data_IF_533719042318
#
_entry.id   IF_533719042318
#
_cell.length_a   1.000
_cell.length_b   1.000
_cell.length_c   1.000
_cell.angle_alpha   90.00
_cell.angle_beta   90.00
_cell.angle_gamma   90.00
#
_symmetry.space_group_name_H-M   'P 1'
#
loop_
_entity.id
_entity.type
_entity.pdbx_description
1 polymer ?
#
# COMPACT_ATOMS: atom_id res chain seq x y z
N UNK A 1 12.33 5.71 -11.93
CA UNK A 1 10.97 5.38 -11.06
C UNK A 1 10.02 5.75 -12.05
N UNK A 2 9.07 4.91 -12.32
CA UNK A 2 8.19 5.53 -13.46
C UNK A 2 8.52 6.47 -14.87
N UNK A 3 9.40 6.32 -15.10
CA UNK A 3 10.18 6.96 -16.26
C UNK A 3 10.52 8.44 -16.03
N UNK A 4 10.46 8.81 -14.24
CA UNK A 4 11.25 10.12 -14.17
C UNK A 4 12.67 9.83 -14.54
N UNK A 5 13.44 10.68 -15.36
CA UNK A 5 14.33 10.65 -15.27
C UNK A 5 14.86 12.20 -14.67
N UNK A 6 15.75 12.33 -13.99
CA UNK A 6 16.54 13.37 -12.72
C UNK A 6 17.00 14.58 -13.99
N UNK A 7 17.59 13.81 -14.85
CA UNK A 7 18.32 14.45 -16.28
C UNK A 7 17.61 15.85 -16.48
N UNK A 8 15.88 15.37 -16.97
CA UNK A 8 14.83 16.53 -17.45
C UNK A 8 14.52 17.29 -16.75
N UNK A 9 15.04 17.61 -15.36
CA UNK A 9 15.54 19.14 -14.57
C UNK A 9 16.54 19.51 -14.50
N UNK A 10 17.42 18.35 -14.55
CA UNK A 10 18.95 19.11 -14.63
C UNK A 10 19.40 19.82 -15.70
N UNK A 11 18.84 19.38 -16.95
CA UNK A 11 19.29 19.66 -18.55
C UNK A 11 18.31 20.63 -18.72
N UNK A 12 17.19 21.51 -18.37
CA UNK A 12 16.21 21.98 -18.94
C UNK A 12 17.09 23.62 -18.40
N UNK A 13 18.03 23.85 -18.25
CA UNK A 13 18.97 25.52 -17.83
C UNK A 13 19.36 25.07 -19.18
N UNK A 14 20.11 24.08 -19.58
CA UNK A 14 20.90 24.27 -20.49
C UNK A 14 20.19 24.02 -22.19
N UNK A 15 19.08 23.39 -21.83
CA UNK A 15 18.01 23.69 -22.80
C UNK A 15 17.30 24.86 -23.26
N UNK A 16 16.96 25.95 -21.96
CA UNK A 16 16.73 26.70 -21.61
C UNK A 16 17.50 28.25 -21.10
N UNK A 17 18.79 28.36 -21.81
CA UNK A 17 19.27 29.49 -21.09
C UNK A 17 18.94 30.76 -20.70
N UNK A 18 17.97 31.09 -20.89
CA UNK A 18 17.00 32.47 -20.89
C UNK A 18 16.09 32.50 -19.42
N UNK A 19 16.28 31.03 -18.67
CA UNK A 19 15.40 30.63 -17.74
C UNK A 19 16.17 31.18 -16.21
N UNK A 20 15.08 31.85 -15.91
CA UNK A 20 14.93 32.35 -14.32
C UNK A 20 14.83 31.66 -13.37
N UNK A 21 16.17 30.93 -12.64
CA UNK A 21 15.69 29.52 -11.56
C UNK A 21 15.17 30.35 -10.36
N UNK A 22 14.07 30.49 -9.76
CA UNK A 22 13.80 31.12 -8.38
C UNK A 22 13.73 29.69 -7.65
N UNK A 23 14.31 29.49 -6.30
CA UNK A 23 14.17 28.81 -5.22
C UNK A 23 13.19 29.25 -4.41
N UNK A 24 12.37 28.23 -3.95
CA UNK A 24 11.29 28.53 -3.07
C UNK A 24 12.16 27.47 -1.90
N UNK A 25 12.86 28.30 -0.82
CA UNK A 25 13.71 27.41 0.15
C UNK A 25 13.06 27.72 1.55
N UNK A 26 12.14 28.62 1.91
CA UNK A 26 11.32 28.61 3.04
C UNK A 26 10.33 27.33 3.16
N UNK A 27 10.70 26.41 4.14
CA UNK A 27 9.39 25.49 4.43
C UNK A 27 8.15 25.65 5.43
N UNK A 28 7.19 25.66 5.06
CA UNK A 28 5.82 25.79 6.57
C UNK A 28 5.52 25.06 6.73
N UNK A 29 5.79 23.63 6.76
CA UNK A 29 5.68 22.01 7.18
C UNK A 29 5.75 21.35 8.28
N UNK A 30 7.30 21.91 8.30
CA UNK A 30 8.62 21.09 9.15
C UNK A 30 8.82 21.69 10.16
N UNK A 31 9.80 21.37 11.18
CA UNK A 31 10.34 21.68 12.43
C UNK A 31 11.94 21.93 11.59
N UNK A 32 12.96 23.26 12.36
CA UNK A 32 14.06 22.89 11.52
C UNK A 32 14.78 21.74 12.11
N UNK A 33 14.68 20.61 12.98
CA UNK A 33 15.43 19.32 13.23
C UNK A 33 15.08 18.86 12.23
N UNK A 34 13.96 18.46 11.24
CA UNK A 34 13.47 17.67 10.70
C UNK A 34 14.32 17.86 9.16
N UNK A 35 13.94 19.61 9.30
CA UNK A 35 14.59 19.90 7.95
C UNK A 35 16.16 19.55 7.95
N UNK A 36 16.95 20.25 9.24
CA UNK A 36 18.27 19.48 9.07
C UNK A 36 18.88 18.12 8.76
N UNK A 37 17.77 16.98 9.57
CA UNK A 37 18.18 15.68 9.10
C UNK A 37 17.94 15.56 7.63
N UNK A 38 16.87 15.63 7.44
CA UNK A 38 16.81 15.24 5.48
C UNK A 38 17.55 16.29 4.83
N UNK A 39 18.09 17.52 4.89
CA UNK A 39 19.27 18.21 4.28
C UNK A 39 20.59 16.95 4.79
N UNK A 40 20.68 16.58 5.49
CA UNK A 40 21.65 15.79 5.80
C UNK A 40 21.76 14.78 5.03
N UNK A 41 20.79 13.78 5.43
CA UNK A 41 20.33 13.03 3.77
C UNK A 41 20.74 13.18 2.73
N UNK A 42 20.09 14.07 2.14
CA UNK A 42 20.23 14.32 0.99
C UNK A 42 21.44 15.27 -0.01
N UNK A 43 22.36 15.83 1.52
CA UNK A 43 23.98 16.17 0.59
C UNK A 43 24.20 15.08 0.03
N UNK A 44 23.81 13.54 0.45
CA UNK A 44 25.30 12.38 0.14
C UNK A 44 24.37 12.35 -1.54
N UNK A 45 23.36 12.85 -2.06
CA UNK A 45 23.60 12.92 -3.67
C UNK A 45 24.38 14.05 -4.29
N UNK A 46 25.47 13.19 -5.08
CA UNK A 46 26.16 14.31 -5.79
C UNK A 46 25.42 14.92 -7.17
N UNK A 47 23.95 14.31 -7.35
CA UNK A 47 23.69 15.40 -8.92
C UNK A 47 22.27 15.75 -7.99
N UNK A 48 22.29 16.70 -7.49
CA UNK A 48 21.65 17.87 -7.48
C UNK A 48 21.80 19.27 -7.52
N UNK A 49 20.52 19.87 -7.77
CA UNK A 49 20.71 21.68 -7.76
C UNK A 49 20.74 22.08 -5.91
N UNK A 50 21.70 22.68 -5.29
CA UNK A 50 21.68 23.35 -4.44
C UNK A 50 20.58 24.19 -3.80
N UNK A 51 19.90 23.62 -3.01
CA UNK A 51 18.71 24.27 -2.24
C UNK A 51 18.95 24.01 -0.66
N UNK A 52 18.48 25.11 0.44
CA UNK A 52 18.95 25.58 1.72
C UNK A 52 17.18 25.17 2.06
N UNK A 53 16.60 24.45 2.28
CA UNK A 53 15.29 24.72 2.92
C UNK A 53 15.32 25.20 5.13
N UNK A 54 14.88 25.95 5.30
CA UNK A 54 14.69 26.56 6.20
C UNK A 54 13.41 27.04 6.78
N UNK A 55 13.00 27.23 8.47
CA UNK A 55 11.45 27.35 8.55
C UNK A 55 11.68 28.14 9.63
N UNK A 56 10.47 28.81 10.24
CA UNK A 56 10.42 29.71 11.57
C UNK A 56 10.16 29.16 12.73
N UNK A 57 9.66 27.55 12.04
CA UNK A 57 9.14 26.52 13.22
C UNK A 57 10.57 26.19 14.08
N UNK A 58 11.15 27.03 14.38
CA UNK A 58 12.56 26.74 15.67
C UNK A 58 12.19 25.41 16.60
N UNK A 59 13.25 24.67 16.90
CA UNK A 59 12.76 23.81 17.72
C UNK A 59 12.15 22.34 16.88
N UNK A 60 11.29 21.93 18.15
CA UNK A 60 10.56 20.77 17.60
C UNK A 60 11.24 19.36 18.27
N UNK A 61 10.54 18.12 18.42
CA UNK A 61 10.47 17.05 19.00
C UNK A 61 12.47 16.05 18.15
N UNK A 62 13.12 15.42 19.46
CA UNK A 62 14.25 14.88 18.52
C UNK A 62 13.77 13.85 17.83
N UNK A 63 14.30 13.95 16.48
CA UNK A 63 14.26 12.11 15.34
C UNK A 63 14.44 11.15 16.42
N UNK A 64 13.55 10.16 16.67
CA UNK A 64 13.79 9.12 17.23
C UNK A 64 14.36 8.24 16.16
N UNK A 65 15.50 6.99 16.25
CA UNK A 65 16.05 5.88 15.26
C UNK A 65 15.66 4.77 16.23
N UNK A 66 14.97 4.04 14.82
CA UNK A 66 14.35 2.48 15.80
C UNK A 66 15.52 1.55 14.55
N UNK A 67 16.04 0.54 15.11
CA UNK A 67 16.61 -0.36 14.37
C UNK A 67 16.15 -1.63 14.68
N UNK A 68 15.20 -2.46 14.34
CA UNK A 68 14.46 -3.83 14.26
C UNK A 68 15.41 -4.75 13.69
N UNK A 69 15.32 -6.05 14.68
CA UNK A 69 16.34 -7.18 14.09
C UNK A 69 15.43 -8.07 13.07
N UNK A 70 14.24 -7.50 12.84
CA UNK A 70 13.62 -8.16 11.61
C UNK A 70 12.19 -7.06 11.42
N UNK A 71 11.74 -7.46 10.46
CA UNK A 71 10.40 -6.88 10.07
C UNK A 71 8.94 -6.74 10.72
N UNK A 72 9.22 -7.70 11.44
CA UNK A 72 7.80 -8.20 12.61
C UNK A 72 8.44 -6.91 14.37
N UNK A 73 9.65 -6.83 14.39
CA UNK A 73 10.18 -5.97 15.52
C UNK A 73 10.03 -4.57 14.95
N UNK A 74 10.24 -3.94 14.06
CA UNK A 74 9.75 -2.64 13.30
C UNK A 74 8.41 -2.62 13.16
N UNK A 75 7.57 -3.69 12.90
CA UNK A 75 6.24 -3.09 12.85
C UNK A 75 5.31 -2.95 14.10
N UNK A 76 6.09 -4.09 15.52
CA UNK A 76 5.49 -3.80 16.55
C UNK A 76 6.23 -2.56 17.27
N UNK A 77 7.29 -1.89 16.93
CA UNK A 77 7.73 -0.56 17.53
C UNK A 77 6.92 0.35 16.66
N UNK A 78 6.61 0.41 15.42
CA UNK A 78 5.74 1.37 14.98
C UNK A 78 4.16 1.03 15.36
N UNK A 79 3.59 -0.18 15.49
CA UNK A 79 2.30 -0.08 16.31
C UNK A 79 2.07 0.19 17.84
N UNK A 80 3.13 0.23 18.67
CA UNK A 80 3.50 0.56 20.05
C UNK A 80 3.58 2.20 19.59
N UNK A 81 4.08 2.71 18.79
CA UNK A 81 4.18 4.55 18.79
C UNK A 81 2.71 5.11 18.49
N UNK A 82 2.09 4.23 17.15
CA UNK A 82 0.51 4.59 17.02
C UNK A 82 -0.41 4.54 17.77
N UNK A 83 -0.49 3.41 19.26
CA UNK A 83 -0.95 3.40 19.79
C UNK A 83 -0.89 4.48 20.75
N UNK A 84 0.10 4.66 21.57
CA UNK A 84 0.75 6.29 22.53
C UNK A 84 0.24 7.70 21.13
N UNK A 85 0.14 7.61 20.11
CA UNK A 85 -0.13 8.40 19.56
C UNK A 85 -1.38 9.21 19.62
N UNK A 86 -2.38 8.03 19.41
CA UNK A 86 -4.07 7.51 19.48
C UNK A 86 -4.47 8.00 20.99
N UNK A 87 -3.52 7.61 21.83
CA UNK A 87 -4.28 8.08 23.14
C UNK A 87 -3.93 9.12 23.85
N UNK A 88 -2.81 9.80 23.19
CA UNK A 88 -2.73 11.04 23.68
C UNK A 88 -2.75 12.12 22.90
N UNK A 89 -3.91 11.64 22.06
CA UNK A 89 -4.09 13.12 20.93
C UNK A 89 -5.46 13.35 21.23
N UNK A 90 -6.00 14.41 22.12
CA UNK A 90 -7.60 15.07 22.51
C UNK A 90 -7.53 16.02 21.27
N UNK A 91 -6.40 16.31 20.74
CA UNK A 91 -6.71 17.45 19.94
C UNK A 91 -7.12 16.99 18.19
N UNK A 92 -7.18 15.56 18.34
CA UNK A 92 -7.16 14.85 16.79
C UNK A 92 -9.08 14.51 16.49
N UNK A 93 -9.77 15.43 14.94
CA UNK A 93 -10.65 15.14 14.93
C UNK A 93 -10.72 14.12 14.28
N UNK A 94 -11.86 13.37 14.53
CA UNK A 94 -12.62 12.51 14.03
C UNK A 94 -12.34 12.20 12.51
N UNK A 95 -12.10 11.18 12.35
CA UNK A 95 -11.33 11.12 10.79
C UNK A 95 -9.95 11.64 10.01
N UNK A 96 -9.24 12.22 10.85
CA UNK A 96 -8.05 13.13 11.06
C UNK A 96 -6.90 11.84 11.06
N UNK A 97 -6.15 11.37 10.63
CA UNK A 97 -4.89 10.70 10.97
C UNK A 97 -3.77 11.23 11.96
N UNK A 98 -3.54 10.53 13.39
CA UNK A 98 -2.65 11.38 14.72
C UNK A 98 -0.97 11.12 13.74
N UNK A 99 -1.05 9.62 12.93
CA UNK A 99 0.30 9.47 12.81
C UNK A 99 0.24 8.77 11.02
N UNK A 100 1.08 9.35 10.41
CA UNK A 100 1.49 8.47 9.19
C UNK A 100 2.75 7.64 8.30
N UNK A 101 2.40 6.72 8.67
CA UNK A 101 3.41 5.51 8.31
C UNK A 101 4.02 5.49 6.63
N UNK A 102 4.73 5.64 6.19
CA UNK A 102 6.12 5.63 4.99
C UNK A 102 6.46 4.55 4.63
N UNK A 103 6.55 3.80 4.13
CA UNK A 103 6.91 2.15 3.31
C UNK A 103 7.27 3.06 2.26
N UNK A 104 8.83 2.12 1.98
CA UNK A 104 9.20 1.98 0.69
C UNK A 104 8.77 0.98 -0.67
N UNK A 105 8.26 -0.07 -0.55
CA UNK A 105 7.71 -1.34 -0.95
C UNK A 105 6.40 -1.57 -0.43
N UNK A 106 5.45 -1.92 -1.19
CA UNK A 106 3.89 -2.57 -0.48
C UNK A 106 4.22 -3.94 0.03
N UNK A 107 5.34 -4.90 -0.24
CA UNK A 107 5.35 -5.86 0.92
C UNK A 107 5.77 -5.23 2.48
N UNK A 108 6.27 -4.20 2.59
CA UNK A 108 6.19 -4.14 4.10
C UNK A 108 4.61 -3.57 4.55
N UNK A 109 3.68 -3.07 3.82
CA UNK A 109 2.82 -2.85 4.34
C UNK A 109 1.95 -4.23 5.54
N UNK A 110 2.36 -5.60 4.87
CA UNK A 110 1.61 -6.18 5.50
C UNK A 110 1.96 -6.82 7.22
N UNK A 111 3.54 -6.93 7.47
CA UNK A 111 3.75 -6.92 8.75
C UNK A 111 3.05 -5.20 9.26
N UNK A 112 2.86 -4.25 9.06
CA UNK A 112 2.56 -3.05 9.87
C UNK A 112 1.14 -2.94 9.88
N UNK A 113 0.26 -3.68 8.63
CA UNK A 113 -1.06 -4.19 9.00
C UNK A 113 -1.41 -5.43 10.22
N UNK A 114 -0.56 -6.16 10.40
CA UNK A 114 -0.84 -7.41 11.19
C UNK A 114 -0.23 -6.29 13.04
N UNK A 115 0.69 -6.21 12.55
CA UNK A 115 0.43 -5.29 13.96
C UNK A 115 -0.23 -4.24 14.53
N UNK A 116 -0.55 -3.64 13.67
CA UNK A 116 -1.77 -2.40 14.04
C UNK A 116 -2.93 -3.55 14.61
N UNK A 117 -3.29 -4.05 13.27
CA UNK A 117 -4.79 -5.44 13.90
C UNK A 117 -4.92 -5.69 15.21
N UNK A 118 -2.94 -5.91 15.34
CA UNK A 118 -2.88 -6.88 16.91
C UNK A 118 -3.05 -6.43 18.18
N UNK A 119 -2.82 -4.26 17.79
CA UNK A 119 -2.64 -3.54 19.03
C UNK A 119 -4.41 -2.77 18.67
N UNK A 120 -5.11 -3.30 18.08
CA UNK A 120 -6.54 -2.16 18.21
C UNK A 120 -6.88 -1.29 17.52
N UNK A 121 -5.55 -0.66 16.67
CA UNK A 121 -5.26 0.53 16.46
C UNK A 121 -5.88 0.86 14.63
N UNK A 122 -7.33 1.54 14.62
CA UNK A 122 -7.42 1.91 13.10
C UNK A 122 -6.59 2.34 12.55
N UNK A 123 -6.42 1.78 11.25
CA UNK A 123 -5.73 2.67 9.83
C UNK A 123 -6.27 2.50 8.35
N UNK A 124 -5.69 3.06 8.08
CA UNK A 124 -5.98 3.57 6.19
C UNK A 124 -5.13 3.59 5.64
N UNK A 125 -4.73 2.65 4.53
CA UNK A 125 -3.56 2.60 3.30
C UNK A 125 -4.44 3.41 2.16
N UNK A 126 -3.44 4.55 2.21
CA UNK A 126 -2.95 5.69 1.05
C UNK A 126 -2.36 5.24 -0.07
N UNK A 127 -3.34 5.04 -1.38
CA UNK A 127 -2.36 4.93 -2.32
C UNK A 127 -2.48 3.36 -2.92
N UNK A 128 -3.01 2.39 -2.19
CA UNK A 128 -2.42 0.92 -1.97
C UNK A 128 -4.15 0.21 -1.75
N UNK A 129 -4.02 -0.81 -2.00
CA UNK A 129 -4.80 -1.86 -1.74
C UNK A 129 -4.24 -3.01 -0.73
N UNK A 130 -5.04 -3.24 0.63
CA UNK A 130 -5.11 -3.78 1.83
C UNK A 130 -4.27 -5.34 1.02
N UNK A 131 -3.11 -5.73 1.83
CA UNK A 131 -2.63 -7.08 1.08
C UNK A 131 -3.95 -8.22 0.94
N UNK A 132 -4.64 -8.69 1.73
CA UNK A 132 -5.33 -9.30 1.62
C UNK A 132 -6.92 -9.04 0.81
N UNK A 133 -6.87 -7.56 0.17
CA UNK A 133 -7.44 -7.21 -0.91
C UNK A 133 -7.04 -7.00 -2.48
N UNK A 134 -5.80 -7.50 -2.19
CA UNK A 134 -4.84 -7.75 -3.64
C UNK A 134 -5.27 -8.89 -4.51
N UNK A 135 -5.89 -8.35 -5.88
CA UNK A 135 -6.42 -9.56 -6.87
C UNK A 135 -5.79 -10.65 -6.64
N UNK A 136 -4.43 -10.58 -6.97
CA UNK A 136 -3.38 -12.06 -6.73
C UNK A 136 -3.58 -13.16 -5.29
N UNK A 137 -3.64 -12.27 -4.05
CA UNK A 137 -3.70 -13.23 -3.07
C UNK A 137 -4.96 -13.32 -2.91
N UNK A 138 -5.99 -12.62 -3.49
CA UNK A 138 -7.81 -13.12 -3.30
C UNK A 138 -8.01 -14.12 -4.44
N UNK A 139 -7.30 -14.17 -5.58
CA UNK A 139 -6.92 -15.29 -6.16
C UNK A 139 -6.56 -16.63 -5.78
N UNK A 140 -5.65 -16.48 -5.23
CA UNK A 140 -4.56 -17.53 -4.68
C UNK A 140 -5.63 -18.22 -3.14
N UNK A 141 -6.61 -17.74 -2.81
CA UNK A 141 -6.77 -17.97 -1.56
C UNK A 141 -7.85 -18.54 -1.79
N UNK A 142 -8.54 -18.23 -3.08
CA UNK A 142 -9.47 -18.91 -3.74
C UNK A 142 -9.32 -20.11 -4.13
N UNK A 143 -7.93 -20.36 -4.98
CA UNK A 143 -7.50 -21.47 -5.38
C UNK A 143 -7.51 -22.20 -3.87
N UNK A 144 -6.93 -21.84 -2.92
CA UNK A 144 -6.80 -22.33 -1.57
C UNK A 144 -7.65 -23.36 -1.13
N UNK A 145 -9.14 -22.29 -1.04
CA UNK A 145 -10.27 -23.20 -0.31
C UNK A 145 -11.14 -23.77 -1.16
N UNK A 146 -10.91 -23.53 -2.65
CA UNK A 146 -11.41 -24.88 -3.86
C UNK A 146 -10.81 -25.99 -3.25
N UNK A 147 -9.49 -26.46 -3.42
CA UNK A 147 -8.61 -27.38 -2.59
C UNK A 147 -8.58 -28.15 -1.52
N UNK A 148 -9.58 -27.61 -0.48
CA UNK A 148 -10.08 -27.80 0.70
C UNK A 148 -11.77 -28.20 1.00
N UNK A 149 -12.73 -27.05 0.01
CA UNK A 149 -13.67 -27.49 -0.54
C UNK A 149 -14.25 -27.26 -1.86
N UNK A 150 -14.26 -28.11 -2.11
CA UNK A 150 -14.37 -28.02 -3.86
C UNK A 150 -16.06 -27.17 -4.37
N UNK A 151 -16.72 -27.65 -3.61
CA UNK A 151 -18.37 -27.05 -3.53
C UNK A 151 -18.10 -25.58 -3.02
N UNK A 152 -17.05 -24.91 -2.58
CA UNK A 152 -17.06 -23.00 -2.84
C UNK A 152 -17.30 -22.80 -4.02
N UNK A 153 -18.57 -22.37 -4.52
CA UNK A 153 -18.67 -21.81 -5.39
C UNK A 153 -18.01 -20.16 -5.85
N UNK A 154 -18.35 -19.45 -5.09
CA UNK A 154 -17.88 -17.97 -5.13
C UNK A 154 -16.55 -18.19 -4.94
N UNK A 155 -15.86 -18.70 -4.69
CA UNK A 155 -13.86 -19.37 -5.28
C UNK A 155 -13.75 -19.81 -6.63
N UNK A 156 -15.25 -20.28 -6.96
CA UNK A 156 -14.33 -21.27 -8.35
C UNK A 156 -15.17 -20.36 -9.24
N UNK A 157 -16.21 -19.54 -9.06
CA UNK A 157 -16.42 -18.33 -9.47
C UNK A 157 -15.29 -17.40 -9.95
N UNK A 158 -14.34 -17.23 -9.02
CA UNK A 158 -13.50 -16.18 -8.94
C UNK A 158 -11.77 -16.50 -9.74
N UNK A 159 -12.04 -18.15 -10.25
CA UNK A 159 -10.97 -18.41 -10.27
C UNK A 159 -10.92 -19.13 -11.54
N UNK A 160 -12.35 -19.20 -11.86
CA UNK A 160 -12.43 -20.44 -13.33
C UNK A 160 -11.84 -20.20 -14.51
N UNK A 161 -11.95 -18.56 -14.88
CA UNK A 161 -10.99 -18.14 -15.78
C UNK A 161 -9.52 -17.21 -15.74
N UNK A 162 -9.05 -17.54 -14.09
CA UNK A 162 -7.76 -17.12 -13.69
C UNK A 162 -7.05 -17.94 -13.67
N UNK A 163 -5.56 -18.38 -14.36
CA UNK A 163 -5.87 -17.99 -15.50
C UNK A 163 -6.54 -18.21 -16.77
N UNK A 164 -6.64 -17.35 -17.62
CA UNK A 164 -7.92 -17.11 -18.59
C UNK A 164 -7.42 -18.43 -19.73
N UNK A 165 -8.99 -19.32 -19.50
CA UNK A 165 -9.32 -20.53 -20.06
C UNK A 165 -10.28 -20.63 -21.23
N UNK A 166 -10.56 -18.98 -21.48
CA UNK A 166 -12.09 -18.75 -22.53
C UNK A 166 -13.42 -19.06 -21.90
N UNK A 167 -13.41 -19.24 -20.45
CA UNK A 167 -14.41 -18.98 -20.04
C UNK A 167 -15.10 -17.81 -19.71
N UNK A 168 -15.68 -17.13 -20.63
CA UNK A 168 -16.39 -15.35 -20.04
C UNK A 168 -17.48 -16.09 -19.83
N UNK A 169 -18.16 -14.80 -19.86
CA UNK A 169 -19.43 -14.02 -19.34
C UNK A 169 -20.78 -15.47 -19.96
N UNK A 170 -20.74 -15.32 -21.05
CA UNK A 170 -21.34 -16.59 -21.92
C UNK A 170 -21.73 -17.77 -21.57
N UNK A 171 -20.70 -18.39 -20.99
CA UNK A 171 -19.98 -20.09 -20.95
C UNK A 171 -20.58 -20.01 -18.97
N UNK A 172 -20.18 -18.88 -18.47
CA UNK A 172 -21.04 -18.89 -17.21
C UNK A 172 -22.70 -18.71 -17.32
N UNK A 173 -23.19 -18.12 -18.14
CA UNK A 173 -24.54 -17.70 -17.82
C UNK A 173 -25.20 -19.22 -18.85
N UNK A 174 -24.72 -19.77 -19.46
CA UNK A 174 -24.90 -21.32 -20.14
C UNK A 174 -24.90 -22.67 -18.91
N UNK A 175 -23.62 -22.47 -18.01
CA UNK A 175 -23.60 -23.49 -17.12
C UNK A 175 -25.11 -22.87 -15.47
N UNK A 176 -24.92 -21.87 -15.54
CA UNK A 176 -25.79 -21.62 -14.73
C UNK A 176 -27.27 -21.56 -14.59
N UNK A 177 -27.67 -21.91 -16.06
CA UNK A 177 -28.98 -22.61 -16.45
C UNK A 177 -29.10 -24.07 -16.72
N UNK A 178 -27.86 -24.74 -16.09
CA UNK A 178 -27.85 -26.32 -16.07
C UNK A 178 -28.65 -26.49 -14.60
N UNK A 179 -28.00 -25.82 -13.94
CA UNK A 179 -28.60 -26.25 -12.26
C UNK A 179 -29.68 -24.66 -11.63
N UNK A 180 -30.88 -24.03 -12.41
CA UNK A 180 -31.39 -23.71 -12.16
C UNK A 180 -32.13 -23.80 -10.73
N UNK A 181 -32.19 -25.27 -10.29
CA UNK A 181 -32.54 -24.99 -8.81
C UNK A 181 -31.57 -25.44 -7.46
N UNK A 182 -30.38 -25.19 -7.94
CA UNK A 182 -29.33 -25.19 -7.09
C UNK A 182 -29.32 -26.39 -6.56
N UNK A 183 -29.81 -27.58 -6.72
CA UNK A 183 -29.77 -28.72 -6.30
C UNK A 183 -28.17 -29.44 -6.20
N UNK A 184 -27.10 -29.11 -7.10
CA UNK A 184 -25.91 -29.04 -7.27
C UNK A 184 -24.86 -28.31 -6.55
N UNK A 185 -24.32 -28.78 -6.03
CA UNK A 185 -23.63 -27.63 -4.73
C UNK A 185 -22.55 -26.55 -5.92
N UNK A 186 -22.32 -26.97 -7.22
CA UNK A 186 -21.24 -26.19 -8.31
C UNK A 186 -21.92 -26.32 -9.17
N UNK A 187 -21.92 -25.67 -10.48
CA UNK A 187 -22.18 -25.28 -11.69
C UNK A 187 -21.57 -26.67 -12.66
N UNK A 188 -20.41 -26.48 -12.31
CA UNK A 188 -19.15 -27.27 -12.92
C UNK A 188 -19.39 -28.88 -12.59
N UNK A 189 -20.43 -29.57 -11.14
CA UNK A 189 -20.48 -30.08 -10.76
C UNK A 189 -21.70 -31.35 -11.36
N UNK A 190 -22.62 -29.71 -11.82
CA UNK A 190 -23.61 -29.64 -12.26
C UNK A 190 -23.96 -30.63 -14.07
N UNK A 191 -22.52 -30.14 -14.36
CA UNK A 191 -22.23 -30.25 -15.95
C UNK A 191 -21.71 -31.57 -15.99
N UNK A 192 -21.27 -32.05 -15.26
CA UNK A 192 -20.40 -33.22 -15.30
C UNK A 192 -21.82 -34.91 -14.65
N UNK A 193 -22.50 -34.33 -14.44
CA UNK A 193 -23.27 -35.01 -13.74
C UNK A 193 -24.62 -35.64 -15.25
N UNK A 194 -24.92 -34.42 -16.34
CA UNK A 194 -25.25 -34.71 -17.57
C UNK A 194 -24.63 -35.36 -18.53
N UNK A 195 -23.45 -35.14 -18.60
CA UNK A 195 -22.58 -36.37 -19.24
C UNK A 195 -22.51 -37.78 -19.09
N UNK A 196 -22.52 -38.29 -17.74
CA UNK A 196 -22.33 -39.45 -17.30
C UNK A 196 -24.19 -39.79 -17.37
#
# INVERSE_FOLDING_TARGET
WRGADLRNIMDFEEDFPETKVVRLERNYRSTQVILDAASAVIRQNLNRKEKRLWTEQAGGAQITYYRGGDELEEADFIATAARGATSDSADVRPGEAALAVLYRTNAQSRAIEDALLRVGVAYRIIGGVRFYERKEIKDTLAYLKLAINPDDDVSLRRVINVPTRGIGKGVMESLEKIDPAGEHRTPLLAASAEEA
#
